data_IF_707895428877
#
_entry.id   IF_707895428877
#
_cell.length_a   1.000
_cell.length_b   1.000
_cell.length_c   1.000
_cell.angle_alpha   90.00
_cell.angle_beta   90.00
_cell.angle_gamma   90.00
#
_symmetry.space_group_name_H-M   'P 1'
#
loop_
_entity.id
_entity.type
_entity.pdbx_description
1 polymer ?
#
# COMPACT_ATOMS: atom_id res chain seq x y z
N UNK A 1 -30.35 -16.11 -18.19
CA UNK A 1 -30.00 -16.73 -17.47
C UNK A 1 -29.71 -17.66 -16.33
N UNK A 2 -31.13 -18.47 -16.55
CA UNK A 2 -31.13 -19.21 -14.90
C UNK A 2 -30.23 -20.00 -14.30
N UNK A 3 -30.18 -19.42 -12.87
CA UNK A 3 -29.47 -20.66 -12.07
C UNK A 3 -29.97 -22.04 -11.75
N UNK A 4 -28.94 -23.08 -12.64
CA UNK A 4 -29.41 -24.34 -12.63
C UNK A 4 -29.08 -24.81 -11.36
N UNK A 5 -27.87 -24.70 -10.93
CA UNK A 5 -27.45 -25.23 -9.47
C UNK A 5 -26.47 -24.15 -8.77
N UNK A 6 -27.09 -23.35 -7.21
CA UNK A 6 -26.30 -22.95 -6.29
C UNK A 6 -26.95 -21.94 -5.86
N UNK A 7 -26.48 -21.21 -4.19
CA UNK A 7 -26.95 -20.13 -3.75
C UNK A 7 -27.06 -18.72 -4.64
N UNK A 8 -28.51 -18.15 -4.23
CA UNK A 8 -28.60 -16.68 -5.38
C UNK A 8 -27.50 -15.80 -4.13
N UNK A 9 -27.16 -14.93 -4.72
CA UNK A 9 -26.08 -14.24 -3.87
C UNK A 9 -26.93 -12.78 -4.14
N UNK A 10 -28.66 -12.59 -3.40
CA UNK A 10 -28.45 -11.03 -3.31
C UNK A 10 -27.74 -9.56 -2.58
N UNK A 11 -27.74 -8.44 -2.70
CA UNK A 11 -27.14 -7.66 -1.83
C UNK A 11 -27.63 -7.82 -0.25
N UNK A 12 -28.83 -8.33 -0.38
CA UNK A 12 -29.55 -8.54 1.13
C UNK A 12 -28.71 -9.45 2.05
N UNK A 13 -28.56 -10.77 1.20
CA UNK A 13 -27.80 -12.11 1.25
C UNK A 13 -26.02 -11.76 1.78
N UNK A 14 -25.42 -11.22 0.70
CA UNK A 14 -24.29 -10.21 1.49
C UNK A 14 -24.35 -10.17 2.15
N UNK A 15 -25.31 -8.74 2.81
CA UNK A 15 -24.92 -8.08 3.87
C UNK A 15 -25.26 -8.98 5.27
N UNK A 16 -26.04 -9.94 5.04
CA UNK A 16 -26.64 -10.99 6.10
C UNK A 16 -25.23 -11.54 6.66
N UNK A 17 -24.93 -12.49 5.78
CA UNK A 17 -23.92 -12.90 5.94
C UNK A 17 -22.43 -12.33 6.46
N UNK A 18 -22.32 -11.32 5.86
CA UNK A 18 -21.21 -9.71 6.37
C UNK A 18 -21.32 -10.00 8.17
N UNK A 19 -22.92 -9.44 8.54
CA UNK A 19 -23.11 -8.98 9.61
C UNK A 19 -23.18 -10.69 10.75
N UNK A 20 -23.30 -11.79 9.89
CA UNK A 20 -23.53 -13.08 10.18
C UNK A 20 -22.07 -13.23 11.06
N UNK A 21 -21.33 -13.24 9.93
CA UNK A 21 -19.74 -13.16 10.44
C UNK A 21 -19.27 -12.48 11.62
N UNK A 22 -19.23 -10.83 11.49
CA UNK A 22 -19.11 -10.04 12.61
C UNK A 22 -19.37 -10.29 14.05
N UNK A 23 -21.10 -10.78 14.30
CA UNK A 23 -21.52 -11.40 15.22
C UNK A 23 -20.52 -12.44 15.54
N UNK A 24 -20.38 -13.47 14.90
CA UNK A 24 -19.42 -14.74 15.50
C UNK A 24 -17.98 -14.30 16.02
N UNK A 25 -17.52 -13.39 15.24
CA UNK A 25 -16.66 -12.97 15.90
C UNK A 25 -16.06 -11.81 16.78
N UNK A 26 -17.19 -11.74 16.89
CA UNK A 26 -17.79 -10.30 18.01
C UNK A 26 -16.76 -8.67 17.72
N UNK A 27 -16.92 -8.75 16.63
CA UNK A 27 -16.44 -7.30 15.95
C UNK A 27 -17.71 -6.30 15.09
N UNK A 28 -17.04 -5.18 15.46
CA UNK A 28 -18.23 -3.87 15.20
C UNK A 28 -17.43 -3.22 13.24
N UNK A 29 -16.16 -3.90 13.26
CA UNK A 29 -16.18 -3.92 11.78
C UNK A 29 -16.10 -4.26 10.87
N UNK A 30 -15.65 -4.31 9.28
CA UNK A 30 -15.83 -4.91 8.09
C UNK A 30 -14.65 -6.27 8.71
N UNK A 31 -15.40 -7.77 8.31
CA UNK A 31 -14.35 -8.52 8.36
C UNK A 31 -13.64 -8.79 7.27
N UNK A 32 -12.10 -8.90 7.51
CA UNK A 32 -11.20 -9.33 6.38
C UNK A 32 -11.31 -10.80 5.11
N UNK A 33 -10.62 -10.77 4.50
CA UNK A 33 -10.96 -11.96 3.41
C UNK A 33 -10.05 -13.16 4.52
N UNK A 34 -9.14 -12.85 5.51
CA UNK A 34 -8.74 -14.15 6.30
C UNK A 34 -9.84 -14.74 7.06
N UNK A 35 -10.37 -13.70 8.07
CA UNK A 35 -11.44 -14.08 9.13
C UNK A 35 -12.96 -14.64 8.41
N UNK A 36 -13.20 -14.28 7.26
CA UNK A 36 -14.63 -14.64 6.41
C UNK A 36 -14.03 -16.07 6.51
N UNK A 37 -12.93 -16.58 6.04
CA UNK A 37 -12.97 -17.63 5.52
C UNK A 37 -12.43 -18.92 6.78
N UNK A 38 -12.00 -18.43 7.91
CA UNK A 38 -12.03 -18.78 8.81
C UNK A 38 -13.47 -19.52 9.35
N UNK A 39 -14.25 -18.18 9.31
CA UNK A 39 -15.70 -18.61 9.72
C UNK A 39 -16.70 -19.26 8.82
N UNK A 40 -16.35 -19.33 7.22
CA UNK A 40 -17.27 -19.86 6.18
C UNK A 40 -16.56 -20.94 5.80
N UNK A 41 -15.22 -21.91 5.93
CA UNK A 41 -14.65 -22.02 5.54
C UNK A 41 -14.18 -22.21 4.14
N UNK A 42 -15.26 -20.94 3.59
CA UNK A 42 -15.32 -21.46 1.60
C UNK A 42 -14.58 -19.96 1.09
N UNK A 43 -14.48 -19.65 -0.04
CA UNK A 43 -14.58 -18.25 -0.48
C UNK A 43 -16.22 -17.50 -1.64
N UNK A 44 -17.38 -18.22 -1.30
CA UNK A 44 -18.39 -17.77 -1.48
C UNK A 44 -18.61 -16.25 -1.44
N UNK A 45 -18.16 -16.43 0.16
CA UNK A 45 -18.92 -14.63 0.53
C UNK A 45 -17.89 -13.41 -0.03
N UNK A 46 -16.73 -14.12 0.37
CA UNK A 46 -15.08 -13.10 -0.21
C UNK A 46 -15.07 -12.82 -2.06
N UNK A 47 -15.45 -13.79 -2.46
CA UNK A 47 -15.69 -13.56 -4.14
C UNK A 47 -17.09 -12.47 -4.40
N UNK A 48 -18.00 -12.76 -4.00
CA UNK A 48 -19.07 -12.47 -4.27
C UNK A 48 -19.17 -10.57 -3.66
N UNK A 49 -18.57 -10.22 -2.45
CA UNK A 49 -17.98 -9.10 -1.98
C UNK A 49 -17.25 -8.65 -2.92
N UNK A 50 -16.09 -9.18 -3.83
CA UNK A 50 -15.17 -8.77 -4.32
C UNK A 50 -15.72 -8.27 -5.92
N UNK A 51 -17.08 -9.15 -6.24
CA UNK A 51 -17.86 -8.92 -7.40
C UNK A 51 -18.61 -7.90 -7.56
N UNK A 52 -18.94 -7.40 -6.34
CA UNK A 52 -19.98 -6.32 -6.05
C UNK A 52 -20.11 -4.97 -5.37
N UNK A 53 -18.64 -4.54 -5.42
CA UNK A 53 -18.09 -3.41 -4.97
C UNK A 53 -16.82 -3.29 -4.45
N UNK A 54 -16.61 -4.60 -3.56
CA UNK A 54 -15.08 -4.81 -2.81
C UNK A 54 -15.66 -4.30 -1.42
N UNK A 55 -14.49 -4.96 -0.79
CA UNK A 55 -14.61 -4.65 0.61
C UNK A 55 -15.44 -2.94 1.19
N UNK A 56 -14.97 -2.34 0.41
CA UNK A 56 -14.36 -1.27 0.96
C UNK A 56 -16.43 -0.38 0.70
N UNK A 57 -16.81 -0.64 -0.59
CA UNK A 57 -18.24 0.08 -0.70
C UNK A 57 -19.17 -0.85 0.00
N UNK A 58 -18.72 -2.65 0.74
CA UNK A 58 -19.82 -2.67 1.46
C UNK A 58 -19.66 -2.10 2.50
N UNK A 59 -18.54 -1.72 3.49
CA UNK A 59 -18.09 -1.30 4.35
C UNK A 59 -18.92 -0.23 4.29
N UNK A 60 -18.89 0.75 3.44
CA UNK A 60 -19.44 2.22 3.47
C UNK A 60 -20.86 1.80 3.20
N UNK A 61 -21.65 1.13 2.29
CA UNK A 61 -22.95 1.05 2.57
C UNK A 61 -23.20 0.40 3.66
N UNK A 62 -22.53 -0.61 4.63
CA UNK A 62 -23.18 -0.96 5.74
C UNK A 62 -22.89 0.29 7.61
N UNK A 63 -22.33 1.17 6.69
CA UNK A 63 -22.33 2.09 8.03
C UNK A 63 -20.97 1.74 8.51
N UNK A 64 -19.83 1.06 8.39
CA UNK A 64 -18.78 -0.12 8.97
C UNK A 64 -17.47 0.38 8.84
N UNK A 65 -17.02 0.27 10.08
CA UNK A 65 -15.10 0.51 9.66
C UNK A 65 -14.46 -0.58 8.90
N UNK A 66 -13.46 -0.36 7.95
CA UNK A 66 -12.88 -1.25 7.37
C UNK A 66 -11.75 -1.98 8.62
N UNK A 67 -11.06 -2.68 8.56
CA UNK A 67 -10.05 -3.36 9.18
C UNK A 67 -8.68 -2.24 8.87
N UNK A 68 -8.35 -1.64 9.51
CA UNK A 68 -7.16 -0.91 8.97
C UNK A 68 -6.34 -2.26 9.09
N UNK A 69 -5.47 -2.21 8.05
CA UNK A 69 -4.07 -2.87 7.47
C UNK A 69 -3.21 -2.09 6.78
N UNK A 70 -1.68 -2.83 6.87
CA UNK A 70 -1.10 -2.27 6.45
C UNK A 70 -1.09 -1.85 5.05
N UNK A 71 -1.79 -2.97 4.11
CA UNK A 71 -2.42 -2.40 2.59
C UNK A 71 -3.02 -0.96 2.34
N UNK A 72 -3.65 -0.74 3.58
CA UNK A 72 -4.46 0.75 3.56
C UNK A 72 -3.37 1.87 3.62
N UNK A 73 -2.22 2.00 4.23
CA UNK A 73 -1.34 2.62 4.97
C UNK A 73 -0.49 2.47 3.80
N UNK A 74 0.04 1.76 2.74
CA UNK A 74 0.43 1.94 1.86
C UNK A 74 0.18 2.61 0.58
N UNK A 75 -1.81 2.83 0.23
CA UNK A 75 -2.14 2.98 -0.54
C UNK A 75 -1.95 4.63 -0.65
N UNK A 76 -2.63 4.82 0.80
CA UNK A 76 -2.62 6.34 1.28
C UNK A 76 -1.50 6.62 1.32
N UNK A 77 0.15 6.12 0.99
CA UNK A 77 1.14 7.09 0.73
C UNK A 77 1.51 6.93 -0.09
N UNK A 78 1.05 5.98 -0.99
CA UNK A 78 1.19 6.36 -2.68
C UNK A 78 0.74 7.73 -3.13
N UNK A 79 -0.09 7.76 -3.06
CA UNK A 79 -1.44 9.07 -3.31
C UNK A 79 -0.72 10.20 -2.69
N UNK A 80 -0.22 10.15 -0.97
CA UNK A 80 0.44 11.12 -0.69
C UNK A 80 1.67 11.55 -1.40
N UNK A 81 2.55 10.38 -2.12
CA UNK A 81 3.54 10.81 -2.66
C UNK A 81 3.23 11.35 -4.18
N UNK A 82 2.51 11.43 -4.66
CA UNK A 82 1.76 11.49 -5.96
C UNK A 82 1.47 13.29 -5.46
N UNK A 83 0.64 13.57 -4.84
CA UNK A 83 0.01 14.77 -4.27
C UNK A 83 1.53 15.88 -4.10
N UNK A 84 2.69 14.95 -3.02
CA UNK A 84 3.71 15.70 -2.90
C UNK A 84 4.61 16.06 -4.19
N UNK A 85 4.67 15.19 -5.23
CA UNK A 85 5.73 15.28 -6.46
C UNK A 85 4.94 15.89 -7.41
N UNK A 86 3.43 15.97 -7.27
CA UNK A 86 2.47 17.04 -8.44
C UNK A 86 2.84 18.59 -7.15
N UNK A 87 2.95 18.81 -6.30
CA UNK A 87 2.85 20.19 -5.62
C UNK A 87 4.57 20.89 -5.94
N UNK A 88 5.48 19.53 -6.56
CA UNK A 88 7.02 20.54 -6.48
C UNK A 88 6.90 20.18 -7.78
N UNK A 89 5.70 20.07 -9.11
CA UNK A 89 5.66 20.64 -10.21
C UNK A 89 5.95 19.55 -11.07
N UNK A 90 5.95 18.37 -10.95
CA UNK A 90 6.10 16.83 -11.83
C UNK A 90 4.77 16.17 -12.40
N UNK A 91 4.85 16.19 -13.26
CA UNK A 91 3.49 15.50 -13.61
C UNK A 91 3.47 13.94 -13.57
N UNK A 92 2.84 13.27 -13.23
CA UNK A 92 2.85 12.14 -12.14
C UNK A 92 1.52 10.93 -12.67
N UNK A 93 1.77 10.22 -12.86
CA UNK A 93 0.62 8.91 -13.08
C UNK A 93 0.99 7.84 -11.71
N UNK A 94 0.00 7.25 -11.23
CA UNK A 94 -0.40 6.35 -10.45
C UNK A 94 -0.79 5.17 -11.24
N UNK A 95 -0.03 4.17 -11.19
CA UNK A 95 -0.02 2.83 -11.77
C UNK A 95 -1.18 2.11 -10.77
N UNK A 96 -1.61 0.96 -11.63
CA UNK A 96 -2.68 0.11 -11.00
C UNK A 96 -1.46 -1.13 -10.45
N UNK A 97 -2.43 -2.00 -9.69
CA UNK A 97 -1.35 -2.78 -8.95
C UNK A 97 -0.98 -4.02 -9.51
N UNK A 98 -1.05 -4.04 -11.09
CA UNK A 98 -0.37 -5.11 -11.44
C UNK A 98 0.58 -4.48 -12.37
N UNK A 99 0.93 -3.28 -11.87
CA UNK A 99 2.42 -2.81 -12.28
C UNK A 99 3.26 -2.99 -11.50
N UNK A 100 4.98 -3.06 -10.95
CA UNK A 100 5.67 -3.44 -10.11
C UNK A 100 6.56 -2.48 -9.68
N UNK A 101 6.04 -1.22 -9.66
CA UNK A 101 5.99 0.21 -8.98
C UNK A 101 4.61 1.35 -9.54
N UNK A 102 4.90 1.50 -8.26
CA UNK A 102 3.21 2.69 -7.93
C UNK A 102 3.48 4.10 -8.67
N UNK A 103 4.70 4.61 -9.09
CA UNK A 103 4.40 6.04 -9.85
C UNK A 103 5.13 5.88 -11.23
N UNK A 104 4.73 6.71 -11.80
CA UNK A 104 5.49 7.39 -13.61
C UNK A 104 5.40 8.80 -13.26
N UNK A 105 7.07 8.88 -13.08
CA UNK A 105 7.06 10.57 -12.73
C UNK A 105 7.86 11.04 -14.20
N UNK A 106 7.00 11.92 -15.06
CA UNK A 106 7.77 12.49 -16.22
C UNK A 106 7.31 11.71 -17.40
N UNK A 107 6.50 10.66 -16.83
CA UNK A 107 6.64 9.96 -18.16
C UNK A 107 7.53 8.77 -18.10
N UNK A 108 8.60 9.26 -17.21
CA UNK A 108 10.31 8.03 -17.38
C UNK A 108 10.24 7.92 -16.54
N UNK A 109 10.30 8.70 -14.86
CA UNK A 109 10.91 7.74 -14.13
C UNK A 109 10.00 6.96 -12.91
N UNK A 110 9.98 5.54 -12.95
CA UNK A 110 9.98 4.88 -12.39
C UNK A 110 10.18 4.70 -10.99
N UNK A 111 8.47 5.22 -9.75
CA UNK A 111 8.90 5.14 -8.57
C UNK A 111 7.92 3.97 -7.90
N UNK A 112 8.89 3.48 -6.96
CA UNK A 112 8.29 2.65 -5.65
C UNK A 112 8.22 3.03 -4.27
N UNK A 113 6.76 3.32 -3.90
CA UNK A 113 6.64 3.84 -2.82
C UNK A 113 6.22 3.18 -1.71
N UNK A 114 7.43 3.22 -0.25
CA UNK A 114 7.23 2.31 0.54
C UNK A 114 7.06 3.21 2.08
N UNK A 115 6.61 2.64 2.84
CA UNK A 115 5.71 3.43 4.29
C UNK A 115 6.02 2.09 5.42
N UNK A 116 6.49 2.46 6.46
CA UNK A 116 6.98 1.49 7.74
C UNK A 116 6.70 2.34 8.80
N UNK A 117 5.83 1.92 9.79
CA UNK A 117 6.00 2.45 11.05
C UNK A 117 7.24 1.70 12.14
N UNK A 118 7.27 2.83 12.93
CA UNK A 118 8.86 1.79 13.85
C UNK A 118 8.13 0.55 14.47
N UNK A 119 9.05 0.03 14.60
CA UNK A 119 9.08 -1.19 15.58
C UNK A 119 10.17 -1.44 16.90
N UNK A 120 10.04 -1.82 17.68
CA UNK A 120 10.99 -2.06 18.96
C UNK A 120 12.30 -2.82 18.48
N UNK A 121 13.32 -2.51 18.27
CA UNK A 121 14.51 -3.75 18.62
C UNK A 121 15.04 -3.41 19.92
N UNK A 122 15.77 -4.74 20.63
CA UNK A 122 16.35 -4.56 21.68
C UNK A 122 17.17 -3.29 22.07
N UNK A 123 16.90 -3.12 23.65
CA UNK A 123 17.19 -1.95 23.70
C UNK A 123 16.60 -0.53 23.74
N UNK A 124 15.24 0.20 23.28
CA UNK A 124 14.40 0.88 23.05
C UNK A 124 15.15 1.82 21.67
N UNK A 125 15.67 0.76 20.37
CA UNK A 125 15.63 1.45 19.53
C UNK A 125 14.70 1.55 18.58
N UNK A 126 14.26 2.43 18.07
CA UNK A 126 13.09 2.15 16.88
C UNK A 126 13.67 2.72 15.49
N UNK A 127 13.37 1.39 14.78
CA UNK A 127 13.67 1.14 13.49
C UNK A 127 12.60 1.14 12.49
N UNK A 128 12.26 1.76 11.40
CA UNK A 128 11.98 1.07 10.51
C UNK A 128 12.32 0.07 9.40
N UNK A 129 11.12 -0.70 8.87
CA UNK A 129 11.79 -1.42 8.11
C UNK A 129 11.32 -1.65 6.70
N UNK A 130 11.55 -1.66 5.66
CA UNK A 130 10.80 -2.10 4.78
C UNK A 130 11.33 -2.91 3.67
N UNK A 131 10.09 -4.05 3.35
CA UNK A 131 10.10 -4.92 2.84
C UNK A 131 10.22 -4.76 0.78
N UNK A 132 11.41 -4.79 0.38
CA UNK A 132 11.74 -4.48 -1.04
C UNK A 132 11.60 -5.78 -1.89
N UNK A 133 11.27 -7.02 -1.59
CA UNK A 133 11.18 -8.46 -1.84
C UNK A 133 12.22 -8.48 -2.76
N UNK A 134 12.44 -8.20 -3.64
CA UNK A 134 13.89 -8.77 -4.67
C UNK A 134 15.15 -7.93 -4.46
N UNK A 135 16.29 -7.89 -4.70
CA UNK A 135 17.86 -7.66 -4.74
C UNK A 135 17.79 -6.89 -6.20
N UNK A 136 17.05 -7.42 -7.31
CA UNK A 136 16.90 -6.42 -8.70
C UNK A 136 15.78 -5.87 -8.57
N UNK A 137 15.47 -4.54 -8.71
CA UNK A 137 14.29 -3.56 -8.11
C UNK A 137 13.75 -3.34 -9.91
N UNK A 138 12.95 -3.24 -9.76
CA UNK A 138 11.78 -2.97 -11.33
C UNK A 138 12.13 -1.38 -11.33
N UNK A 139 11.98 -0.56 -10.32
CA UNK A 139 11.91 0.78 -9.88
C UNK A 139 13.35 1.72 -10.19
N UNK A 140 13.33 2.72 -10.94
CA UNK A 140 14.27 3.69 -10.69
C UNK A 140 14.74 4.20 -9.31
N UNK A 141 13.97 4.59 -8.50
CA UNK A 141 13.85 5.03 -7.15
C UNK A 141 12.72 4.64 -6.57
N UNK A 142 13.48 4.38 -5.35
CA UNK A 142 12.33 3.69 -3.93
C UNK A 142 12.02 5.32 -2.87
N UNK A 143 11.19 5.95 -2.78
CA UNK A 143 10.51 6.98 -1.98
C UNK A 143 9.95 6.00 -0.70
N UNK A 144 10.65 6.24 0.49
CA UNK A 144 10.61 5.18 1.22
C UNK A 144 10.18 6.16 2.47
N UNK A 145 8.93 6.43 3.32
CA UNK A 145 8.54 6.74 3.97
C UNK A 145 8.70 5.98 5.97
N UNK A 146 9.39 7.12 6.63
CA UNK A 146 9.15 6.21 7.95
C UNK A 146 8.30 7.47 8.70
N UNK A 147 7.12 6.77 9.21
CA UNK A 147 6.34 7.48 10.57
C UNK A 147 6.27 6.71 11.33
N UNK A 148 5.98 7.20 12.30
CA UNK A 148 5.70 7.12 13.94
C UNK A 148 4.39 7.18 13.92
N UNK A 149 4.13 5.73 14.69
CA UNK A 149 2.60 5.19 15.36
C UNK A 149 1.93 5.85 15.10
N UNK A 150 1.63 7.30 15.21
CA UNK A 150 0.46 8.72 15.06
C UNK A 150 0.35 8.96 13.52
N UNK A 151 1.32 7.73 13.02
CA UNK A 151 1.12 8.06 10.79
C UNK A 151 1.85 9.79 11.11
N UNK A 152 2.55 10.63 11.30
CA UNK A 152 3.36 11.77 11.64
C UNK A 152 4.48 11.02 10.84
N UNK A 153 4.97 11.33 9.80
CA UNK A 153 6.16 11.73 8.88
C UNK A 153 7.41 11.96 9.58
N UNK A 154 8.37 11.37 9.96
CA UNK A 154 9.26 11.34 10.34
C UNK A 154 10.49 11.66 9.51
N UNK A 155 10.88 10.75 8.57
CA UNK A 155 11.63 10.64 7.51
C UNK A 155 11.29 10.64 5.89
N UNK A 156 11.78 11.25 4.98
CA UNK A 156 11.33 10.66 3.77
C UNK A 156 12.70 10.83 3.40
N UNK A 157 12.87 9.51 2.34
CA UNK A 157 14.10 8.85 1.83
C UNK A 157 13.56 8.52 0.20
N UNK A 158 14.42 9.38 -0.57
CA UNK A 158 14.48 9.41 -2.09
C UNK A 158 15.42 8.78 -2.71
N UNK A 159 15.48 7.29 -2.54
CA UNK A 159 16.89 5.95 -2.82
C UNK A 159 16.57 5.79 -4.14
N UNK A 160 18.03 6.29 -5.01
CA UNK A 160 18.07 5.34 -6.18
C UNK A 160 18.16 3.96 -6.06
N UNK A 161 17.52 2.65 -7.08
CA UNK A 161 17.26 1.37 -7.12
C UNK A 161 18.67 0.86 -6.77
N UNK A 162 19.39 1.39 -7.88
CA UNK A 162 20.95 0.72 -8.00
C UNK A 162 21.85 1.04 -6.59
N UNK A 163 21.21 1.86 -6.03
CA UNK A 163 22.18 1.85 -4.18
C UNK A 163 21.47 0.86 -3.44
N UNK A 164 20.05 0.63 -3.87
CA UNK A 164 19.57 -0.78 -2.37
C UNK A 164 19.84 -2.09 -3.52
N UNK A 165 21.04 -2.80 -3.15
CA UNK A 165 21.11 -4.21 -3.40
C UNK A 165 20.52 -5.66 -2.32
N UNK A 166 19.36 -5.05 -1.61
CA UNK A 166 18.81 -5.77 -0.50
C UNK A 166 17.64 -5.99 -0.53
N UNK A 167 17.06 -7.09 -0.06
CA UNK A 167 15.53 -7.16 -0.14
C UNK A 167 15.12 -6.53 1.17
N UNK A 168 15.49 -6.22 2.08
CA UNK A 168 15.05 -5.32 3.18
C UNK A 168 15.67 -4.30 3.73
N UNK A 169 15.33 -2.86 3.56
CA UNK A 169 15.73 -1.69 4.12
C UNK A 169 15.25 -1.65 5.38
N UNK A 170 16.29 -1.23 6.52
CA UNK A 170 15.95 -1.11 8.11
C UNK A 170 16.83 0.91 8.21
N UNK A 171 15.84 1.44 8.60
CA UNK A 171 16.06 2.86 9.18
C UNK A 171 16.07 2.58 10.48
N UNK A 172 16.86 3.53 11.29
CA UNK A 172 17.01 3.74 12.50
C UNK A 172 17.56 5.30 12.81
N UNK A 173 17.23 5.90 13.83
CA UNK A 173 17.21 6.98 14.29
C UNK A 173 18.52 7.64 13.39
N UNK A 174 19.10 6.81 13.80
CA UNK A 174 20.65 7.43 12.36
C UNK A 174 20.83 6.39 11.21
N UNK A 175 21.36 6.53 10.28
CA UNK A 175 21.16 5.84 9.14
C UNK A 175 22.15 6.12 7.94
N UNK A 176 22.57 4.95 7.52
CA UNK A 176 23.82 5.56 6.21
C UNK A 176 22.96 5.72 5.10
N UNK A 177 21.94 5.55 4.96
CA UNK A 177 20.44 5.88 4.14
C UNK A 177 20.01 7.68 4.33
N UNK A 178 20.78 8.19 5.63
CA UNK A 178 20.10 9.38 5.82
C UNK A 178 20.58 10.64 4.60
N UNK A 179 22.01 10.07 4.14
CA UNK A 179 22.35 10.93 3.05
C UNK A 179 20.92 10.82 1.73
N UNK A 180 19.96 10.08 1.78
CA UNK A 180 19.04 10.21 0.77
C UNK A 180 17.77 10.67 1.05
N UNK A 181 18.15 11.56 2.08
CA UNK A 181 17.26 12.41 2.87
C UNK A 181 16.69 13.72 1.90
N UNK A 182 15.49 13.54 1.97
CA UNK A 182 14.61 14.77 0.69
C UNK A 182 15.48 15.26 -0.72
N UNK A 183 15.90 14.08 -0.58
CA UNK A 183 16.70 13.94 -2.38
C UNK A 183 15.45 14.17 -3.40
N UNK A 184 14.79 15.72 -3.21
CA UNK A 184 14.06 15.76 -4.31
C UNK A 184 14.45 15.98 -5.40
N UNK A 185 15.54 16.29 -5.74
CA UNK A 185 16.86 16.79 -6.76
C UNK A 185 16.91 15.64 -8.07
N UNK A 186 16.91 14.12 -7.27
CA UNK A 186 16.88 12.94 -7.81
C UNK A 186 15.98 13.14 -8.93
N UNK A 187 14.42 13.16 -9.03
CA UNK A 187 13.79 12.69 -9.66
C UNK A 187 13.75 13.98 -11.28
N UNK A 188 13.81 14.76 -11.15
CA UNK A 188 14.66 16.17 -12.04
C UNK A 188 16.01 15.46 -12.50
N UNK A 189 17.12 14.61 -12.21
CA UNK A 189 17.52 14.08 -12.63
C UNK A 189 18.26 13.44 -13.36
N UNK A 190 16.90 12.04 -12.76
CA UNK A 190 17.11 10.79 -13.46
C UNK A 190 15.72 11.58 -14.81
N UNK A 191 14.94 12.31 -14.88
CA UNK A 191 13.96 13.17 -16.03
C UNK A 191 14.69 13.31 -16.82
N UNK A 192 15.55 14.43 -16.46
CA UNK A 192 16.65 15.06 -17.50
C UNK A 192 17.58 14.00 -18.14
N UNK A 193 18.12 13.19 -17.47
CA UNK A 193 18.77 11.61 -17.92
C UNK A 193 17.98 10.98 -19.08
N UNK A 194 16.73 10.52 -18.97
CA UNK A 194 15.93 9.46 -19.57
C UNK A 194 15.56 10.87 -20.91
N UNK A 195 15.08 11.69 -20.53
CA UNK A 195 14.60 12.52 -21.70
C UNK A 195 15.97 12.90 -22.42
N UNK A 196 16.94 13.33 -22.15
CA UNK A 196 18.66 13.28 -23.09
C UNK A 196 18.63 11.89 -23.98
N UNK A 197 18.33 10.88 -23.65
CA UNK A 197 18.52 9.72 -24.53
C UNK A 197 17.68 9.92 -25.49
N UNK A 198 17.64 10.92 -26.49
CA UNK A 198 17.37 11.10 -28.27
C UNK A 198 18.37 9.92 -28.68
#
# INVERSE_FOLDING_TARGET
MGYTHGIRWTDEKIEYEIRNVMKILNIDRMPSCAEIKVITGDDALTNKIAKTGGFYQWADRLQIEVKKSETQLGVRYELKAKDMLESLGYAVEKMSTRHPYDLLVNGAVKVDVKVAKPYEYEKAKFFHSFNLENMYHSCDIFMAFAVSHSEAIEKILIIPSKDLKVKQLSIGSNSRYDKYMNRWDYFEKYSKFMNGLN
#
